data_IF_388428274842
#
_entry.id   IF_388428274842
#
_cell.length_a   1.000
_cell.length_b   1.000
_cell.length_c   1.000
_cell.angle_alpha   90.00
_cell.angle_beta   90.00
_cell.angle_gamma   90.00
#
_symmetry.space_group_name_H-M   'P 1'
#
loop_
_entity.id
_entity.type
_entity.pdbx_description
1 polymer ?
#
# COMPACT_ATOMS: atom_id res chain seq x y z
N UNK A 1 14.79 -13.08 -3.43
CA UNK A 1 14.63 -12.46 -2.31
C UNK A 1 13.47 -11.38 -2.68
N UNK A 2 12.45 -11.28 -2.08
CA UNK A 2 11.42 -10.60 -2.13
C UNK A 2 11.58 -8.91 -1.65
N UNK A 3 11.75 -7.76 -1.65
CA UNK A 3 12.04 -6.91 -1.66
C UNK A 3 10.63 -6.13 -1.59
N UNK A 4 10.25 -4.77 -0.84
CA UNK A 4 9.67 -4.12 -0.87
C UNK A 4 10.26 -2.57 -0.68
N UNK A 5 10.03 -1.75 -1.53
CA UNK A 5 10.48 -0.51 -1.22
C UNK A 5 9.82 0.56 -1.23
N UNK A 6 9.17 1.12 0.02
CA UNK A 6 8.59 2.13 0.71
C UNK A 6 7.98 3.50 -0.01
N UNK A 7 9.05 4.36 -0.30
CA UNK A 7 9.11 5.17 -1.27
C UNK A 7 8.70 5.05 -2.80
N UNK A 8 9.14 4.14 -3.40
CA UNK A 8 8.07 3.64 -5.00
C UNK A 8 6.87 2.88 -4.55
N UNK A 9 6.95 2.49 -3.58
CA UNK A 9 6.10 1.39 -3.28
C UNK A 9 5.69 0.48 -4.25
N UNK A 10 6.72 0.10 -4.43
CA UNK A 10 7.64 -1.07 -5.87
C UNK A 10 8.18 -2.73 -4.50
N UNK A 11 6.84 -3.54 -5.25
CA UNK A 11 7.64 -4.66 -4.61
C UNK A 11 8.03 -5.77 -6.02
N UNK A 12 9.72 -6.15 -5.68
CA UNK A 12 10.44 -6.69 -7.02
C UNK A 12 11.25 -7.60 -5.93
N UNK A 13 10.90 -9.01 -7.01
CA UNK A 13 11.49 -10.02 -6.76
C UNK A 13 12.66 -10.26 -7.40
N UNK A 14 13.97 -10.47 -6.34
CA UNK A 14 14.84 -10.39 -6.95
C UNK A 14 15.42 -12.52 -6.77
N UNK A 15 16.00 -12.46 -8.37
CA UNK A 15 16.24 -13.99 -8.76
C UNK A 15 17.60 -14.25 -8.31
N UNK A 16 17.90 -14.05 -7.09
CA UNK A 16 19.52 -14.29 -7.22
C UNK A 16 19.53 -16.01 -5.96
N UNK A 17 20.39 -16.80 -6.56
CA UNK A 17 20.94 -17.84 -6.62
C UNK A 17 22.01 -17.86 -6.05
N UNK A 18 22.56 -18.99 -4.78
CA UNK A 18 24.01 -19.52 -4.72
C UNK A 18 24.07 -20.96 -5.96
N UNK A 19 25.23 -21.19 -6.76
CA UNK A 19 25.23 -22.15 -7.67
C UNK A 19 26.20 -23.48 -6.69
N UNK A 20 26.01 -24.39 -6.85
CA UNK A 20 26.90 -25.26 -6.23
C UNK A 20 28.36 -25.24 -6.01
N UNK A 21 29.14 -24.20 -6.54
CA UNK A 21 30.24 -23.84 -6.85
C UNK A 21 30.60 -22.52 -6.39
N UNK A 22 29.39 -22.39 -5.32
CA UNK A 22 29.32 -20.78 -4.23
C UNK A 22 29.37 -19.86 -5.36
N UNK A 23 28.83 -19.54 -6.89
CA UNK A 23 29.14 -18.62 -7.59
C UNK A 23 27.89 -17.84 -7.38
N UNK A 24 27.89 -16.97 -7.11
CA UNK A 24 26.43 -15.73 -7.57
C UNK A 24 25.93 -16.28 -8.91
N UNK A 25 24.98 -16.59 -8.76
CA UNK A 25 24.06 -16.58 -9.92
C UNK A 25 22.70 -15.43 -9.11
N UNK A 26 22.80 -14.70 -10.77
CA UNK A 26 21.62 -13.59 -10.54
C UNK A 26 20.69 -13.47 -12.22
N UNK A 27 19.76 -14.52 -12.06
CA UNK A 27 18.47 -14.48 -13.22
C UNK A 27 17.93 -12.89 -13.03
N UNK A 28 17.72 -12.26 -12.74
CA UNK A 28 17.73 -10.46 -12.80
C UNK A 28 16.53 -10.51 -12.02
N UNK A 29 15.49 -9.53 -12.19
CA UNK A 29 14.25 -9.18 -10.79
C UNK A 29 13.26 -8.60 -11.56
N UNK A 30 12.13 -9.02 -11.22
CA UNK A 30 11.12 -8.77 -11.55
C UNK A 30 9.77 -7.95 -10.72
N UNK A 31 9.73 -7.17 -10.94
CA UNK A 31 8.12 -6.19 -10.09
C UNK A 31 7.19 -6.62 -10.40
N UNK A 32 6.21 -7.27 -8.85
CA UNK A 32 5.40 -8.02 -8.93
C UNK A 32 4.32 -7.25 -8.63
N UNK A 33 4.45 -5.74 -8.21
CA UNK A 33 3.67 -4.89 -8.01
C UNK A 33 4.14 -3.78 -7.94
N UNK A 34 3.60 -2.45 -8.05
CA UNK A 34 3.63 -1.03 -7.84
C UNK A 34 2.06 -0.63 -7.21
N UNK A 35 2.43 0.57 -6.25
CA UNK A 35 1.71 0.82 -5.44
C UNK A 35 0.75 2.11 -6.00
N UNK A 36 -0.22 2.53 -5.79
CA UNK A 36 -0.80 4.06 -6.53
C UNK A 36 0.10 5.08 -6.00
N UNK A 37 0.45 5.97 -7.27
CA UNK A 37 1.72 6.73 -6.81
C UNK A 37 1.25 7.50 -5.92
N UNK A 38 0.21 8.14 -5.48
CA UNK A 38 -0.04 9.26 -4.46
C UNK A 38 -1.51 9.21 -3.66
N UNK A 39 -1.95 8.18 -2.95
CA UNK A 39 -3.12 7.76 -2.24
C UNK A 39 -3.42 8.97 -1.67
N UNK A 40 -2.27 9.63 -0.79
CA UNK A 40 -2.74 11.10 -0.19
C UNK A 40 -3.36 11.98 -1.17
N UNK A 41 -2.78 12.28 -2.11
CA UNK A 41 -2.93 13.51 -3.23
C UNK A 41 -4.54 13.28 -3.79
N UNK A 42 -4.82 12.13 -3.79
CA UNK A 42 -6.06 11.37 -4.74
C UNK A 42 -7.29 11.93 -3.44
N UNK A 43 -6.91 11.26 -2.21
CA UNK A 43 -8.09 11.46 -0.68
C UNK A 43 -7.95 12.91 -0.97
N UNK A 44 -7.19 14.07 -1.00
CA UNK A 44 -7.49 15.53 -1.17
C UNK A 44 -7.95 16.03 -1.48
N UNK A 45 -8.03 15.97 -2.88
CA UNK A 45 -8.49 16.16 -4.14
C UNK A 45 -9.78 16.05 -4.26
N UNK A 46 -9.97 14.69 -3.96
CA UNK A 46 -11.24 14.16 -3.77
C UNK A 46 -12.33 14.61 -2.67
N UNK A 47 -11.59 14.73 -1.42
CA UNK A 47 -11.93 16.04 -0.13
C UNK A 47 -12.24 17.24 -0.45
N UNK A 48 -11.73 17.96 -1.27
CA UNK A 48 -11.95 19.18 -1.94
C UNK A 48 -12.77 19.23 -2.83
N UNK A 49 -13.26 18.07 -3.83
CA UNK A 49 -14.05 17.72 -4.68
C UNK A 49 -15.50 17.38 -4.18
N UNK A 50 -15.79 16.94 -3.05
CA UNK A 50 -16.96 16.93 -2.27
C UNK A 50 -17.49 17.92 -1.69
N UNK A 51 -16.25 18.85 -0.68
CA UNK A 51 -17.00 20.18 -0.56
C UNK A 51 -17.42 20.96 -1.70
N UNK A 52 -17.09 20.94 -2.62
CA UNK A 52 -17.35 21.89 -4.08
C UNK A 52 -18.84 21.82 -4.44
N UNK A 53 -19.04 20.13 -4.45
CA UNK A 53 -19.86 19.79 -5.36
C UNK A 53 -21.51 19.40 -4.53
N UNK A 54 -21.13 19.54 -2.51
CA UNK A 54 -21.43 19.08 -1.81
C UNK A 54 -22.17 17.45 -1.76
N UNK A 55 -20.96 16.85 -2.00
CA UNK A 55 -21.42 15.61 -2.48
C UNK A 55 -20.66 14.60 -1.22
N UNK A 56 -21.52 13.29 -0.75
CA UNK A 56 -21.05 12.85 0.65
C UNK A 56 -19.43 11.92 0.06
N UNK A 57 -18.69 12.51 0.90
CA UNK A 57 -16.97 11.30 0.65
C UNK A 57 -17.43 9.73 1.04
N UNK A 58 -16.64 9.06 -0.15
CA UNK A 58 -16.50 7.48 0.22
C UNK A 58 -16.43 7.31 1.43
N UNK A 59 -15.28 8.17 2.00
CA UNK A 59 -15.15 7.71 3.51
C UNK A 59 -15.52 8.84 4.57
N UNK A 60 -16.69 8.82 5.53
CA UNK A 60 -16.91 10.07 6.22
C UNK A 60 -16.54 9.69 7.65
N UNK A 61 -16.59 10.81 8.47
CA UNK A 61 -16.75 10.47 9.93
C UNK A 61 -16.96 9.42 10.80
N UNK A 62 -18.44 9.18 9.90
CA UNK A 62 -19.26 7.86 10.87
C UNK A 62 -18.80 6.73 10.03
N UNK A 63 -18.25 6.67 8.93
CA UNK A 63 -17.62 5.32 8.89
C UNK A 63 -16.26 5.13 9.44
N UNK A 64 -15.74 6.22 9.57
CA UNK A 64 -14.31 6.20 10.87
C UNK A 64 -14.98 5.86 12.08
N UNK A 65 -15.63 6.21 12.61
CA UNK A 65 -16.02 5.99 14.23
C UNK A 65 -16.66 3.96 14.22
N UNK A 66 -16.62 3.38 13.05
CA UNK A 66 -17.19 2.28 12.97
C UNK A 66 -15.74 1.14 12.86
N UNK A 67 -15.43 2.11 12.00
CA UNK A 67 -13.76 1.23 12.14
C UNK A 67 -13.03 1.49 13.64
N UNK A 68 -13.47 2.32 14.57
CA UNK A 68 -12.59 2.17 15.52
C UNK A 68 -13.16 1.36 16.54
N UNK A 69 -14.42 1.22 16.63
CA UNK A 69 -15.52 0.43 17.16
C UNK A 69 -15.09 -0.75 17.17
N UNK A 70 -14.49 -1.38 15.78
CA UNK A 70 -14.84 -2.71 15.64
C UNK A 70 -13.14 -3.14 16.28
N UNK A 71 -11.81 -1.83 15.97
CA UNK A 71 -10.77 -2.10 16.05
C UNK A 71 -10.14 -2.37 18.00
N UNK A 72 -11.48 -1.52 18.55
CA UNK A 72 -11.43 -1.60 19.70
C UNK A 72 -11.91 -2.77 20.31
N UNK A 73 -12.90 -3.26 19.71
CA UNK A 73 -13.39 -4.69 20.22
C UNK A 73 -12.57 -6.01 19.98
N UNK A 74 -11.51 -6.02 19.09
CA UNK A 74 -10.39 -7.11 18.12
C UNK A 74 -9.17 -6.64 19.86
N UNK A 75 -8.68 -5.66 19.84
CA UNK A 75 -7.84 -5.44 21.06
C UNK A 75 -8.27 -5.27 22.44
N UNK A 76 -9.52 -5.20 22.62
CA UNK A 76 -9.84 -5.61 23.86
C UNK A 76 -10.26 -7.20 24.46
N UNK A 77 -10.24 -8.06 23.37
CA UNK A 77 -10.39 -9.13 24.24
C UNK A 77 -8.77 -10.43 24.83
#
# INVERSE_FOLDING_TARGET
MLVYNEIEQTVVLHKKSIGSDLENIDEGEEQLFKGSDQPLRLEMEHFIQCIRSREQPISDGRSGLEVVRVTELLNGS
#
